data_IF_232707309201
#
_entry.id   IF_232707309201
#
_cell.length_a   1.000
_cell.length_b   1.000
_cell.length_c   1.000
_cell.angle_alpha   90.00
_cell.angle_beta   90.00
_cell.angle_gamma   90.00
#
_symmetry.space_group_name_H-M   'P 1'
#
loop_
_entity.id
_entity.type
_entity.pdbx_description
1 polymer ?
#
# COMPACT_ATOMS: atom_id res chain seq x y z
N UNK A 1 -5.51 10.04 -13.00
CA UNK A 1 -4.90 8.41 -13.79
C UNK A 1 -4.75 7.36 -13.37
N UNK A 2 -4.01 7.41 -12.36
CA UNK A 2 -3.32 6.32 -11.57
C UNK A 2 -4.18 5.55 -11.61
N UNK A 3 -5.65 5.71 -10.94
CA UNK A 3 -6.35 4.87 -10.54
C UNK A 3 -7.26 3.87 -11.55
N UNK A 4 -7.28 4.27 -13.03
CA UNK A 4 -7.70 3.04 -13.92
C UNK A 4 -6.70 2.17 -14.57
N UNK A 5 -5.53 2.77 -14.47
CA UNK A 5 -4.26 1.84 -14.82
C UNK A 5 -4.16 0.55 -13.41
N UNK A 6 -3.97 1.27 -12.21
CA UNK A 6 -3.81 0.26 -11.06
C UNK A 6 -5.08 -1.09 -11.28
N UNK A 7 -5.81 -0.61 -11.99
CA UNK A 7 -7.15 -1.21 -12.10
C UNK A 7 -6.61 -2.83 -13.10
N UNK A 8 -6.59 -1.76 -14.11
CA UNK A 8 -6.17 -2.52 -15.55
C UNK A 8 -5.04 -3.47 -15.36
N UNK A 9 -3.84 -2.85 -14.47
CA UNK A 9 -2.29 -3.76 -14.17
C UNK A 9 -3.29 -4.94 -13.44
N UNK A 10 -3.64 -5.12 -11.98
CA UNK A 10 -4.08 -5.96 -11.21
C UNK A 10 -4.98 -6.89 -11.96
N UNK A 11 -5.96 -6.43 -13.29
CA UNK A 11 -6.78 -7.32 -13.73
C UNK A 11 -5.74 -8.04 -14.73
N UNK A 12 -4.94 -7.56 -15.39
CA UNK A 12 -3.85 -8.29 -16.24
C UNK A 12 -2.89 -9.40 -15.09
N UNK A 13 -2.44 -8.91 -14.29
CA UNK A 13 -1.79 -9.97 -13.35
C UNK A 13 -2.29 -11.04 -12.62
N UNK A 14 -3.73 -10.97 -12.52
CA UNK A 14 -5.00 -11.97 -11.87
C UNK A 14 -5.11 -12.92 -12.82
N UNK A 15 -4.96 -12.76 -14.03
CA UNK A 15 -4.88 -13.43 -15.38
C UNK A 15 -3.63 -14.37 -15.86
N UNK A 16 -2.89 -14.01 -15.36
CA UNK A 16 -1.50 -14.60 -15.16
C UNK A 16 -1.06 -15.42 -13.89
N UNK A 17 -1.68 -15.13 -13.08
CA UNK A 17 -1.22 -15.71 -11.78
C UNK A 17 -2.13 -17.21 -11.51
N UNK A 18 -1.92 -18.17 -10.89
CA UNK A 18 -1.99 -19.11 -10.23
C UNK A 18 -2.97 -18.60 -9.19
N UNK A 19 -4.14 -20.01 -9.97
CA UNK A 19 -5.50 -19.60 -9.04
C UNK A 19 -4.97 -20.33 -7.61
N UNK A 20 -4.53 -19.34 -6.64
CA UNK A 20 -3.81 -19.70 -5.48
C UNK A 20 -5.15 -20.31 -4.57
N UNK A 21 -5.11 -21.43 -3.68
CA UNK A 21 -6.17 -22.22 -3.23
C UNK A 21 -5.64 -20.94 -1.70
N UNK A 22 -6.42 -20.14 -1.48
CA UNK A 22 -6.27 -19.00 0.02
C UNK A 22 -6.24 -20.35 1.25
N UNK A 23 -5.31 -19.81 1.62
CA UNK A 23 -4.23 -20.23 3.24
C UNK A 23 -5.81 -20.26 4.06
N UNK A 24 -6.94 -19.79 4.15
CA UNK A 24 -8.37 -19.61 5.05
C UNK A 24 -8.34 -21.14 5.36
N UNK A 25 -8.26 -22.38 4.34
CA UNK A 25 -8.51 -23.75 4.48
C UNK A 25 -8.08 -24.29 5.55
N UNK A 26 -6.83 -23.22 6.01
CA UNK A 26 -6.10 -24.02 6.95
C UNK A 26 -5.90 -23.51 8.35
N UNK A 27 -7.56 -22.98 8.49
CA UNK A 27 -7.79 -21.84 9.50
C UNK A 27 -6.68 -20.73 9.93
N UNK A 28 -6.83 -20.48 11.33
CA UNK A 28 -6.23 -19.00 11.60
C UNK A 28 -4.54 -18.95 11.76
N UNK A 29 -4.66 -20.37 12.28
CA UNK A 29 -2.74 -20.56 12.38
C UNK A 29 -2.41 -20.56 10.97
N UNK A 30 -2.88 -21.07 10.16
CA UNK A 30 -2.59 -21.01 9.14
C UNK A 30 -2.19 -20.02 8.15
N UNK A 31 -3.18 -18.87 8.15
CA UNK A 31 -3.21 -17.20 7.83
C UNK A 31 -2.50 -16.61 8.53
N UNK A 32 -1.78 -17.16 9.72
CA UNK A 32 -1.16 -16.44 10.87
C UNK A 32 0.35 -16.51 10.27
N UNK A 33 0.69 -17.78 10.13
CA UNK A 33 2.15 -18.40 9.16
C UNK A 33 2.12 -17.71 7.87
N UNK A 34 1.46 -17.72 7.07
CA UNK A 34 1.39 -17.14 5.92
C UNK A 34 1.62 -15.32 6.06
N UNK A 35 1.06 -14.90 7.23
CA UNK A 35 1.15 -13.56 7.08
C UNK A 35 2.46 -13.10 7.15
N UNK A 36 2.95 -14.28 8.26
CA UNK A 36 4.91 -13.54 8.43
C UNK A 36 5.72 -14.08 7.72
N UNK A 37 5.23 -14.87 7.06
CA UNK A 37 6.00 -15.54 5.89
C UNK A 37 6.41 -14.64 4.75
N UNK A 38 5.02 -14.31 4.69
CA UNK A 38 4.78 -14.01 2.67
C UNK A 38 5.17 -12.51 2.62
N UNK A 39 6.08 -11.31 3.47
CA UNK A 39 7.15 -10.81 3.17
C UNK A 39 8.19 -10.86 2.64
N UNK A 40 8.96 -11.75 3.22
CA UNK A 40 10.02 -12.37 2.53
C UNK A 40 10.27 -13.52 1.14
N UNK A 41 8.78 -14.75 2.00
CA UNK A 41 8.98 -15.85 0.98
C UNK A 41 8.06 -15.98 -0.69
N UNK A 42 7.32 -14.31 -0.49
CA UNK A 42 6.32 -14.40 -1.68
C UNK A 42 5.25 -15.51 -1.40
N UNK A 43 4.81 -16.24 -2.63
CA UNK A 43 3.77 -17.15 -2.37
C UNK A 43 4.90 -18.25 -2.08
N UNK A 44 6.02 -18.62 -2.10
CA UNK A 44 6.34 -20.46 -1.34
C UNK A 44 6.24 -20.04 -0.19
N UNK A 45 5.66 -19.16 0.87
CA UNK A 45 5.12 -19.29 1.93
C UNK A 45 3.69 -20.04 1.94
N UNK A 46 3.08 -20.23 1.47
CA UNK A 46 1.63 -20.80 1.02
C UNK A 46 1.62 -22.23 0.91
N UNK A 47 2.85 -22.30 -0.13
CA UNK A 47 2.88 -23.89 -0.17
C UNK A 47 4.05 -24.68 0.84
N UNK A 48 4.81 -23.76 1.26
CA UNK A 48 5.70 -24.12 2.50
C UNK A 48 4.23 -24.47 3.67
N UNK A 49 3.50 -23.58 3.85
CA UNK A 49 2.56 -23.65 5.17
C UNK A 49 1.56 -25.24 4.63
N UNK A 50 0.83 -24.98 3.46
CA UNK A 50 0.40 -26.04 2.75
C UNK A 50 0.58 -27.17 3.33
N UNK A 51 2.10 -27.50 2.73
CA UNK A 51 2.40 -29.16 2.92
C UNK A 51 3.17 -29.60 4.50
N UNK A 52 2.72 -28.39 5.26
CA UNK A 52 2.71 -29.09 6.72
C UNK A 52 1.71 -29.31 7.11
N UNK A 53 0.50 -28.55 6.90
CA UNK A 53 -0.29 -29.25 7.42
C UNK A 53 -1.08 -30.43 6.18
N UNK A 54 -0.83 -30.65 5.33
CA UNK A 54 -1.73 -31.72 4.22
C UNK A 54 -0.61 -33.38 4.99
N UNK A 55 0.71 -32.92 5.79
CA UNK A 55 1.67 -34.17 6.39
C UNK A 55 0.55 -34.76 7.43
N UNK A 56 -0.29 -33.59 8.31
CA UNK A 56 -0.47 -33.55 9.76
C UNK A 56 0.69 -33.55 10.69
N UNK A 57 2.05 -32.64 10.05
CA UNK A 57 2.80 -32.31 11.06
C UNK A 57 2.46 -31.51 12.06
N UNK A 58 1.51 -30.79 11.34
CA UNK A 58 0.86 -29.40 12.19
C UNK A 58 -0.22 -29.62 12.36
N UNK A 59 -0.40 -30.50 13.10
CA UNK A 59 -2.20 -30.77 13.97
C UNK A 59 -2.32 -29.19 15.00
N UNK A 60 -2.87 -28.16 14.37
CA UNK A 60 -2.90 -26.89 15.67
C UNK A 60 -3.98 -26.52 16.22
N UNK A 61 -4.78 -27.71 16.22
CA UNK A 61 -6.25 -27.68 16.76
C UNK A 61 -6.54 -26.93 18.09
N UNK A 62 -5.12 -27.51 18.83
CA UNK A 62 -4.57 -26.46 19.91
C UNK A 62 -3.76 -25.27 20.47
N UNK A 63 -3.11 -25.39 19.28
CA UNK A 63 -2.31 -23.85 18.97
C UNK A 63 -1.19 -23.97 19.89
N UNK A 64 0.05 -25.04 20.01
CA UNK A 64 1.01 -24.96 20.59
C UNK A 64 1.82 -24.06 20.35
N UNK A 65 2.10 -22.94 21.50
CA UNK A 65 3.21 -21.88 20.32
C UNK A 65 4.93 -22.49 20.71
N UNK A 66 5.15 -23.40 21.63
CA UNK A 66 6.19 -23.80 21.15
C UNK A 66 6.62 -24.89 20.04
N UNK A 67 5.65 -25.44 19.02
CA UNK A 67 6.12 -26.20 18.08
C UNK A 67 6.09 -25.12 17.05
N UNK A 68 5.22 -23.69 16.59
CA UNK A 68 5.29 -22.67 16.24
C UNK A 68 7.07 -22.23 16.29
N UNK A 69 7.32 -21.79 17.20
CA UNK A 69 8.49 -21.67 17.49
C UNK A 69 9.52 -22.45 16.55
N UNK A 70 9.75 -23.26 17.10
CA UNK A 70 10.34 -24.50 16.39
C UNK A 70 10.33 -24.43 14.90
N UNK A 71 9.09 -24.43 14.37
CA UNK A 71 8.89 -24.11 13.04
C UNK A 71 9.83 -23.30 12.21
N UNK A 72 9.36 -21.83 12.76
CA UNK A 72 9.95 -20.90 12.19
C UNK A 72 11.40 -20.87 12.69
N UNK A 73 12.05 -21.36 13.50
CA UNK A 73 13.48 -21.31 13.72
C UNK A 73 14.28 -22.77 12.78
N UNK A 74 13.35 -23.60 12.18
CA UNK A 74 13.49 -24.37 11.03
C UNK A 74 13.61 -23.85 9.97
N UNK A 75 13.25 -22.76 9.54
CA UNK A 75 13.07 -21.95 8.40
C UNK A 75 14.70 -21.43 8.11
N UNK A 76 15.38 -20.92 8.90
CA UNK A 76 16.44 -20.19 9.13
C UNK A 76 17.41 -19.10 8.38
N UNK A 77 16.06 -18.11 8.90
CA UNK A 77 15.68 -16.94 8.47
C UNK A 77 15.45 -15.48 9.49
N UNK A 78 16.13 -15.44 9.73
CA UNK A 78 16.35 -14.04 10.68
C UNK A 78 15.31 -12.89 11.14
N UNK A 79 14.77 -12.37 9.76
CA UNK A 79 13.61 -11.35 9.95
C UNK A 79 12.51 -11.91 9.93
N UNK A 80 12.24 -13.27 9.60
CA UNK A 80 10.81 -14.24 9.91
C UNK A 80 10.95 -14.28 11.48
N UNK A 81 12.33 -14.82 11.78
CA UNK A 81 12.67 -15.61 13.43
C UNK A 81 12.13 -14.28 14.26
N UNK A 82 12.68 -12.93 13.56
CA UNK A 82 12.61 -11.75 14.44
C UNK A 82 11.33 -11.45 14.55
N UNK A 83 10.71 -10.71 13.33
CA UNK A 83 9.12 -10.26 13.58
C UNK A 83 8.06 -11.52 14.50
N UNK A 84 8.66 -12.71 13.81
CA UNK A 84 7.63 -13.93 14.91
C UNK A 84 7.57 -13.72 15.98
N UNK A 85 9.26 -13.09 17.17
CA UNK A 85 9.36 -13.26 18.66
C UNK A 85 8.82 -12.32 18.93
N UNK A 86 8.84 -10.92 18.06
CA UNK A 86 8.42 -9.59 18.88
C UNK A 86 6.93 -10.03 18.88
N UNK A 87 6.36 -10.42 17.88
CA UNK A 87 4.70 -10.93 17.59
C UNK A 87 4.32 -12.04 19.10
N UNK A 88 5.13 -12.82 19.10
CA UNK A 88 5.43 -13.77 20.32
C UNK A 88 5.18 -13.44 21.47
N UNK A 89 6.66 -12.61 21.64
CA UNK A 89 6.20 -11.74 23.07
C UNK A 89 5.18 -11.07 23.74
N UNK A 90 4.46 -10.57 22.53
CA UNK A 90 3.33 -9.46 22.37
C UNK A 90 1.82 -10.60 23.52
N UNK A 91 1.97 -11.57 22.34
CA UNK A 91 1.13 -12.46 22.45
C UNK A 91 1.12 -13.40 24.28
N UNK A 92 1.74 -13.55 24.16
CA UNK A 92 2.90 -14.46 25.86
C UNK A 92 2.34 -13.01 26.65
N UNK A 93 2.72 -11.69 26.64
CA UNK A 93 2.39 -10.57 27.67
C UNK A 93 0.97 -10.57 28.07
N UNK A 94 0.11 -10.15 26.29
CA UNK A 94 -1.34 -10.00 26.59
C UNK A 94 -2.50 -10.31 26.49
N UNK A 95 -1.77 -12.03 25.52
CA UNK A 95 -2.98 -12.94 25.91
C UNK A 95 -2.46 -14.43 26.63
N UNK A 96 -1.84 -14.14 27.40
CA UNK A 96 -0.90 -15.46 27.83
C UNK A 96 -0.46 -15.99 27.43
N UNK A 97 -0.26 -16.19 26.15
CA UNK A 97 -0.08 -17.23 25.23
C UNK A 97 -0.94 -18.18 24.61
N UNK A 98 -2.02 -17.35 24.91
CA UNK A 98 -3.55 -17.98 23.87
C UNK A 98 -3.96 -17.24 22.63
N UNK A 99 -3.56 -17.96 21.54
CA UNK A 99 -3.71 -17.56 20.06
C UNK A 99 -5.13 -17.15 19.90
N UNK A 100 -6.17 -18.35 20.63
CA UNK A 100 -7.31 -18.13 20.19
C UNK A 100 -8.08 -16.37 20.31
N UNK A 101 -7.39 -16.07 21.92
CA UNK A 101 -8.06 -15.25 22.49
C UNK A 101 -7.43 -13.61 21.75
N UNK A 102 -6.03 -13.83 20.80
CA UNK A 102 -5.17 -12.88 20.75
C UNK A 102 -6.58 -12.93 18.88
N UNK A 103 -6.83 -14.14 18.20
CA UNK A 103 -7.02 -13.87 16.93
C UNK A 103 -8.35 -13.39 17.08
N UNK A 104 -9.39 -13.11 18.24
CA UNK A 104 -10.54 -12.57 18.35
C UNK A 104 -10.64 -11.27 19.35
N UNK A 105 -9.71 -11.59 19.36
CA UNK A 105 -9.18 -9.80 20.07
C UNK A 105 -9.96 -8.71 18.88
N UNK A 106 -9.68 -7.23 20.05
CA UNK A 106 -10.11 -6.24 19.69
C UNK A 106 -9.03 -6.04 18.23
N UNK A 107 -8.94 -6.09 16.83
CA UNK A 107 -8.37 -5.70 16.11
C UNK A 107 -7.20 -4.18 16.20
N UNK A 108 -8.54 -2.88 16.37
CA UNK A 108 -7.69 -1.87 16.66
C UNK A 108 -6.56 -1.95 17.71
N UNK A 109 -6.99 -2.25 18.68
CA UNK A 109 -6.08 -2.38 20.07
C UNK A 109 -4.83 -3.09 19.91
N UNK A 110 -4.96 -4.33 19.09
CA UNK A 110 -3.67 -5.38 18.16
C UNK A 110 -3.16 -4.36 17.50
N UNK A 111 -3.64 -3.55 16.84
CA UNK A 111 -2.51 -3.03 15.88
C UNK A 111 -2.07 -2.11 16.61
N UNK A 112 -2.43 -1.35 17.06
CA UNK A 112 -2.09 0.12 18.08
C UNK A 112 -0.93 -0.01 19.10
N UNK A 113 -1.01 -1.66 19.50
CA UNK A 113 0.44 -2.44 20.28
C UNK A 113 1.22 -2.61 19.90
N UNK A 114 1.00 -3.65 18.88
CA UNK A 114 2.14 -4.00 17.28
C UNK A 114 2.92 -2.93 16.99
N UNK A 115 2.40 -2.24 16.20
CA UNK A 115 2.46 -1.12 15.53
C UNK A 115 3.86 -0.47 15.60
N UNK A 116 3.96 -0.10 17.19
CA UNK A 116 5.44 0.69 17.29
C UNK A 116 6.24 -0.32 17.29
N UNK A 117 6.03 -2.08 17.33
CA UNK A 117 6.87 -2.64 17.65
C UNK A 117 7.57 -3.54 16.21
N UNK A 118 6.73 -3.19 15.10
CA UNK A 118 6.87 -3.46 13.56
C UNK A 118 7.44 -1.79 13.19
N UNK A 119 7.34 -0.59 14.12
CA UNK A 119 8.22 0.06 13.03
C UNK A 119 9.30 -0.57 11.95
N UNK A 120 9.28 0.43 11.17
CA UNK A 120 10.01 -0.16 9.57
C UNK A 120 9.61 -1.38 8.88
N UNK A 121 8.71 -1.96 9.19
CA UNK A 121 8.34 -3.34 9.16
C UNK A 121 6.88 -3.50 8.68
N UNK A 122 6.15 -2.35 8.56
CA UNK A 122 4.81 -2.09 7.67
C UNK A 122 4.20 -3.30 7.23
N UNK A 123 4.89 -3.42 6.11
CA UNK A 123 4.36 -4.97 5.34
C UNK A 123 4.38 -6.11 5.86
N UNK A 124 4.96 -6.33 7.11
CA UNK A 124 4.55 -7.17 8.13
C UNK A 124 3.38 -7.19 8.81
N UNK A 125 3.18 -6.04 9.67
CA UNK A 125 2.34 -5.20 9.79
C UNK A 125 0.43 -5.44 8.79
N UNK A 126 0.91 -5.11 7.78
CA UNK A 126 -0.47 -5.16 7.19
C UNK A 126 -0.51 -6.55 6.49
N UNK A 127 0.30 -7.35 6.55
CA UNK A 127 0.26 -8.67 5.81
C UNK A 127 -0.56 -9.12 7.20
N UNK A 128 -0.38 -9.34 8.54
CA UNK A 128 -1.10 -9.66 9.70
C UNK A 128 -2.17 -9.14 9.52
N UNK A 129 -2.50 -7.84 9.85
CA UNK A 129 -3.93 -6.91 9.31
C UNK A 129 -5.20 -7.85 8.08
N UNK A 130 -4.17 -7.86 7.14
CA UNK A 130 -4.92 -8.47 5.82
C UNK A 130 -5.67 -10.15 5.47
N UNK A 131 -4.32 -10.67 6.31
CA UNK A 131 -4.43 -12.56 6.56
C UNK A 131 -5.27 -13.14 7.61
N UNK A 132 -4.99 -12.24 9.05
CA UNK A 132 -4.98 -12.99 10.12
C UNK A 132 -6.38 -12.39 10.55
N UNK A 133 -6.53 -11.11 10.61
CA UNK A 133 -7.60 -10.30 11.00
C UNK A 133 -8.91 -10.11 9.84
N UNK A 134 -8.49 -10.22 8.46
CA UNK A 134 -9.16 -9.75 7.33
C UNK A 134 -9.61 -8.63 7.10
N UNK A 135 -8.29 -7.33 8.00
CA UNK A 135 -8.89 -6.18 7.61
C UNK A 135 -8.61 -5.75 6.31
N UNK A 136 -9.29 -5.13 4.98
CA UNK A 136 -8.75 -4.48 3.61
C UNK A 136 -7.49 -3.52 3.87
N UNK A 137 -6.16 -4.40 4.67
CA UNK A 137 -5.19 -3.15 4.40
C UNK A 137 -4.02 -3.75 3.13
N UNK A 138 -3.88 -3.23 2.39
CA UNK A 138 -2.74 -3.53 1.23
C UNK A 138 -1.37 -3.64 1.51
N UNK A 139 -0.63 -4.30 1.76
CA UNK A 139 -0.10 -4.36 2.34
C UNK A 139 1.28 -3.94 0.94
N UNK A 140 2.28 -3.55 1.14
CA UNK A 140 3.65 -2.38 0.01
C UNK A 140 4.71 -3.39 0.27
N UNK A 141 5.24 -4.24 -0.75
CA UNK A 141 6.74 -4.50 -1.24
C UNK A 141 7.51 -3.77 -1.11
N UNK A 142 8.25 -3.52 -1.01
CA UNK A 142 9.79 -2.74 -1.71
C UNK A 142 9.44 -3.12 -3.33
N UNK A 143 10.22 -4.31 -3.76
CA UNK A 143 9.35 -5.01 -5.22
C UNK A 143 8.26 -4.28 -5.57
N UNK A 144 7.39 -4.30 -5.08
CA UNK A 144 5.81 -3.50 -5.61
C UNK A 144 6.25 -2.15 -5.89
N UNK A 145 6.81 -1.40 -4.89
CA UNK A 145 6.96 0.15 -4.70
C UNK A 145 7.46 0.51 -6.45
N UNK A 146 8.69 -0.37 -6.61
CA UNK A 146 9.47 0.02 -7.48
C UNK A 146 9.01 -0.33 -8.64
N UNK A 147 8.20 -1.42 -8.89
CA UNK A 147 7.41 -1.68 -10.33
C UNK A 147 6.49 -0.82 -10.53
N UNK A 148 5.78 -0.22 -9.44
CA UNK A 148 4.99 1.29 -9.78
C UNK A 148 5.42 2.39 -9.81
N UNK A 149 7.05 3.09 -9.33
CA UNK A 149 7.49 3.55 -9.74
C UNK A 149 8.03 3.89 -11.04
N UNK A 150 8.74 2.56 -11.74
CA UNK A 150 8.87 2.30 -13.03
C UNK A 150 7.66 2.62 -13.72
N UNK A 151 6.67 2.07 -13.64
CA UNK A 151 5.67 2.58 -14.31
C UNK A 151 4.85 3.46 -14.27
N UNK A 152 5.39 4.48 -13.19
CA UNK A 152 5.11 6.09 -13.38
C UNK A 152 3.46 5.97 -12.43
N UNK A 153 3.20 5.18 -11.30
CA UNK A 153 2.17 5.39 -10.83
C UNK A 153 2.34 6.17 -9.38
N UNK A 154 3.56 6.11 -8.94
CA UNK A 154 3.90 6.50 -7.89
C UNK A 154 5.64 7.23 -8.47
N UNK A 155 5.47 8.41 -6.91
CA UNK A 155 7.06 8.73 -7.32
C UNK A 155 7.89 8.66 -6.42
N UNK A 156 9.84 8.58 -6.70
CA UNK A 156 10.50 7.84 -5.70
C UNK A 156 10.27 8.34 -3.95
N UNK A 157 9.70 9.46 -3.99
CA UNK A 157 9.56 10.31 -2.68
C UNK A 157 8.30 9.82 -2.02
N UNK A 158 7.33 9.42 -2.06
CA UNK A 158 5.76 8.94 -1.92
C UNK A 158 6.52 7.43 -0.81
N UNK A 159 6.06 8.17 0.12
CA UNK A 159 5.92 6.86 1.28
C UNK A 159 5.41 6.20 1.25
N UNK A 160 5.67 4.89 1.99
CA UNK A 160 4.48 3.58 2.16
C UNK A 160 3.47 4.09 2.63
N UNK A 161 3.00 4.74 3.38
CA UNK A 161 1.97 5.45 3.67
C UNK A 161 0.80 5.54 2.67
N UNK A 162 1.66 6.54 1.91
CA UNK A 162 0.81 7.17 0.63
C UNK A 162 0.59 6.28 -0.67
N UNK A 163 1.46 4.98 -0.65
CA UNK A 163 1.31 4.12 -1.32
C UNK A 163 0.14 3.77 -0.73
N UNK A 164 0.27 3.22 0.13
CA UNK A 164 -1.05 2.23 0.86
C UNK A 164 -2.13 3.06 0.71
N UNK A 165 -2.70 3.59 1.50
CA UNK A 165 -3.62 4.78 1.02
C UNK A 165 -4.38 4.82 -0.69
N UNK A 166 -3.71 4.86 -1.24
CA UNK A 166 -3.80 4.94 -2.68
C UNK A 166 -4.53 3.66 -2.70
N UNK A 167 -3.53 2.38 -2.54
CA UNK A 167 -4.45 1.41 -3.05
C UNK A 167 -5.38 0.38 -2.48
N UNK A 168 -5.41 1.05 -1.12
CA UNK A 168 -6.48 1.02 -0.24
C UNK A 168 -8.18 1.06 -0.69
N UNK A 169 -8.17 2.36 -1.08
CA UNK A 169 -8.97 3.18 -1.69
C UNK A 169 -9.60 1.88 -3.22
N UNK A 170 -9.03 1.14 -3.72
CA UNK A 170 -8.92 0.51 -4.75
C UNK A 170 -9.31 -0.76 -4.44
N UNK A 171 -9.02 -1.30 -3.02
CA UNK A 171 -8.91 -2.52 -2.74
C UNK A 171 -9.61 -2.79 -1.46
N UNK A 172 -10.78 -2.18 -1.24
CA UNK A 172 -11.49 -2.06 0.01
C UNK A 172 -12.31 -3.48 0.79
N UNK A 173 -11.72 -4.19 -0.20
CA UNK A 173 -12.62 -5.80 -0.24
C UNK A 173 -11.91 -6.13 0.20
N UNK A 174 -11.55 -6.96 1.67
CA UNK A 174 -10.59 -7.86 1.98
C UNK A 174 -10.19 -9.16 1.46
N UNK A 175 -11.48 -10.01 0.62
CA UNK A 175 -10.66 -10.95 -0.52
C UNK A 175 -10.33 -10.28 -1.63
N UNK A 176 -10.63 -9.27 -2.41
CA UNK A 176 -9.48 -8.70 -3.51
C UNK A 176 -8.67 -7.96 -3.38
N UNK A 177 -8.35 -8.00 -1.70
CA UNK A 177 -7.18 -7.16 -1.10
C UNK A 177 -5.98 -8.25 -1.28
N UNK A 178 -6.81 -9.72 -0.28
CA UNK A 178 -5.48 -10.65 -0.37
C UNK A 178 -5.05 -10.86 -1.92
N UNK A 179 -6.36 -11.75 -2.62
CA UNK A 179 -6.26 -11.92 -3.80
C UNK A 179 -4.99 -10.59 -5.02
N UNK A 180 -5.23 -9.96 -4.67
CA UNK A 180 -4.57 -8.87 -5.65
C UNK A 180 -3.18 -8.96 -5.21
N UNK A 181 -2.99 -8.59 -3.35
CA UNK A 181 -1.30 -9.06 -2.97
C UNK A 181 -0.75 -10.25 -3.15
N UNK A 182 -1.34 -11.65 -3.32
CA UNK A 182 -0.63 -12.64 -3.32
C UNK A 182 -0.26 -12.62 -4.62
N UNK A 183 -0.95 -11.97 -5.79
CA UNK A 183 -0.77 -11.68 -7.20
C UNK A 183 0.59 -11.08 -7.37
N UNK A 184 0.62 -10.00 -6.76
CA UNK A 184 2.07 -9.45 -6.54
C UNK A 184 2.86 -9.87 -6.07
N UNK A 185 2.78 -10.47 -5.05
CA UNK A 185 4.04 -11.46 -4.28
C UNK A 185 4.49 -12.62 -5.16
N UNK A 186 3.05 -13.07 -6.07
CA UNK A 186 3.59 -13.48 -7.13
C UNK A 186 5.21 -13.18 -8.25
N UNK A 187 5.04 -12.31 -8.20
CA UNK A 187 5.67 -11.70 -9.30
C UNK A 187 7.40 -11.76 -8.72
N UNK A 188 7.27 -11.91 -7.27
CA UNK A 188 8.42 -12.19 -6.14
C UNK A 188 9.02 -13.21 -6.54
N UNK A 189 8.48 -14.17 -6.67
CA UNK A 189 9.09 -15.40 -6.74
C UNK A 189 8.84 -16.03 -8.30
N UNK A 190 8.55 -15.30 -9.32
CA UNK A 190 8.72 -16.40 -10.39
C UNK A 190 9.91 -15.94 -11.08
N UNK A 191 10.28 -16.99 -12.37
CA UNK A 191 11.69 -16.99 -13.15
C UNK A 191 11.80 -15.63 -13.57
N UNK A 192 12.90 -14.78 -13.96
CA UNK A 192 13.04 -13.59 -14.65
C UNK A 192 12.57 -13.54 -16.06
N UNK A 193 12.84 -14.60 -16.99
CA UNK A 193 12.05 -14.81 -18.32
C UNK A 193 10.61 -14.57 -18.16
N UNK A 194 9.44 -15.20 -16.99
CA UNK A 194 8.70 -14.63 -16.88
C UNK A 194 8.00 -13.72 -16.22
N UNK A 195 8.78 -13.13 -15.51
CA UNK A 195 8.34 -11.66 -14.87
C UNK A 195 8.60 -10.87 -16.05
N UNK A 196 9.72 -10.77 -17.11
CA UNK A 196 10.10 -9.65 -17.87
C UNK A 196 8.78 -9.63 -18.72
N UNK A 197 8.11 -11.13 -19.21
CA UNK A 197 7.00 -11.41 -20.24
C UNK A 197 5.77 -10.60 -19.57
N UNK A 198 5.57 -10.56 -17.93
CA UNK A 198 4.19 -9.72 -17.21
C UNK A 198 4.68 -8.32 -17.06
N UNK A 199 5.70 -7.89 -17.00
CA UNK A 199 5.98 -6.46 -17.13
C UNK A 199 6.03 -5.54 -18.27
N UNK A 200 6.42 -6.35 -19.26
CA UNK A 200 6.19 -6.08 -20.60
C UNK A 200 4.40 -6.16 -21.14
N UNK A 201 3.84 -7.03 -20.69
CA UNK A 201 2.22 -6.46 -20.77
C UNK A 201 1.54 -5.79 -19.94
N UNK A 202 1.80 -5.25 -18.86
CA UNK A 202 1.57 -4.32 -18.24
C UNK A 202 2.37 -2.74 -18.58
N UNK A 203 3.31 -2.58 -19.25
CA UNK A 203 3.83 -1.94 -19.65
C UNK A 203 3.37 -1.27 -20.95
N UNK A 204 2.41 -2.35 -21.95
CA UNK A 204 1.17 -2.03 -22.59
C UNK A 204 0.20 -1.69 -22.05
N UNK A 205 -0.24 -1.98 -20.97
CA UNK A 205 -1.17 -1.20 -20.68
C UNK A 205 -1.13 0.53 -20.00
N UNK A 206 0.15 0.82 -19.94
CA UNK A 206 0.26 2.19 -19.45
C UNK A 206 0.22 3.11 -20.52
N UNK A 207 -0.67 3.96 -20.82
CA UNK A 207 -0.87 4.67 -22.03
C UNK A 207 -0.02 6.23 -22.17
N UNK A 208 1.46 6.10 -22.09
CA UNK A 208 2.31 7.02 -22.50
C UNK A 208 2.15 7.35 -23.48
N UNK A 209 1.11 8.65 -24.11
CA UNK A 209 0.70 9.67 -24.67
C UNK A 209 0.82 10.45 -24.40
N UNK A 210 1.65 11.76 -25.04
CA UNK A 210 1.40 12.95 -24.32
C UNK A 210 0.07 13.72 -23.75
N UNK A 211 0.17 14.49 -22.84
CA UNK A 211 -1.25 15.04 -22.84
C UNK A 211 -1.68 16.19 -23.42
N UNK A 212 -0.41 16.97 -23.66
CA UNK A 212 -0.89 18.12 -24.82
C UNK A 212 -0.92 17.87 -26.24
N UNK A 213 -0.36 16.61 -26.79
CA UNK A 213 -0.44 16.33 -28.36
C UNK A 213 -1.01 15.17 -28.63
N UNK A 214 -1.46 14.07 -27.66
CA UNK A 214 -1.89 12.86 -28.01
C UNK A 214 -0.36 11.66 -28.51
N UNK A 215 0.71 12.58 -29.29
CA UNK A 215 1.76 11.46 -29.37
C UNK A 215 2.24 10.36 -28.56
N UNK A 216 2.25 9.26 -29.01
CA UNK A 216 3.04 8.21 -28.14
C UNK A 216 4.39 8.28 -27.79
N UNK A 217 4.53 8.01 -26.36
CA UNK A 217 5.62 8.87 -25.84
C UNK A 217 6.59 7.30 -25.19
N UNK A 218 6.12 6.59 -25.29
CA UNK A 218 6.54 5.28 -24.95
C UNK A 218 7.41 5.14 -25.56
N UNK A 219 8.77 4.95 -24.65
CA UNK A 219 10.21 4.91 -24.81
C UNK A 219 11.03 5.84 -25.16
N UNK A 220 10.45 7.34 -24.83
CA UNK A 220 11.51 8.41 -23.77
C UNK A 220 12.00 7.96 -22.63
N UNK A 221 13.40 7.91 -22.61
CA UNK A 221 14.05 7.54 -21.32
C UNK A 221 13.63 8.12 -20.31
N UNK A 222 12.88 9.58 -20.58
CA UNK A 222 12.41 9.76 -19.42
C UNK A 222 11.03 10.64 -20.14
N UNK A 223 9.92 10.34 -20.04
CA UNK A 223 8.76 11.04 -20.48
C UNK A 223 9.03 12.42 -19.32
N UNK A 224 8.55 13.69 -19.58
CA UNK A 224 8.33 15.04 -19.13
C UNK A 224 6.98 14.25 -17.81
N UNK A 225 7.41 14.37 -16.85
CA UNK A 225 6.08 13.99 -15.70
C UNK A 225 6.08 15.81 -15.16
N UNK A 226 4.83 16.34 -15.24
CA UNK A 226 4.84 17.68 -14.79
C UNK A 226 3.66 17.64 -13.83
N UNK A 227 4.04 18.24 -12.27
CA UNK A 227 3.14 17.76 -11.21
C UNK A 227 2.93 19.66 -11.52
N UNK A 228 1.56 19.71 -11.10
CA UNK A 228 0.78 20.51 -10.91
C UNK A 228 0.18 20.68 -9.63
N UNK A 229 0.49 21.51 -8.62
CA UNK A 229 -0.08 21.49 -7.15
C UNK A 229 -0.63 22.94 -7.49
N UNK A 230 -1.95 23.04 -6.91
CA UNK A 230 -2.60 24.08 -7.17
C UNK A 230 -3.41 24.20 -5.56
N UNK A 231 -2.66 25.16 -4.98
CA UNK A 231 -2.86 25.69 -3.54
C UNK A 231 -3.85 26.49 -3.43
N UNK A 232 -4.87 26.70 -2.76
CA UNK A 232 -5.54 27.93 -2.43
C UNK A 232 -4.87 28.78 -2.01
N UNK A 233 -4.59 30.19 -2.58
CA UNK A 233 -4.20 31.37 -2.77
C UNK A 233 -5.28 32.24 -1.85
N UNK A 234 -4.42 32.28 -0.95
CA UNK A 234 -5.82 33.36 0.17
C UNK A 234 -4.66 34.65 0.11
N UNK A 235 -4.87 35.56 -0.82
CA UNK A 235 -4.04 36.63 -0.93
C UNK A 235 -4.22 37.27 0.22
N UNK A 236 -3.08 36.87 1.74
CA UNK A 236 -3.03 37.73 2.69
C UNK A 236 -2.38 38.73 2.54
N UNK A 237 -2.85 39.68 2.54
CA UNK A 237 -1.86 41.43 2.87
C UNK A 237 -2.70 42.01 3.93
N UNK A 238 -1.53 41.07 5.05
CA UNK A 238 -1.63 42.01 6.05
C UNK A 238 -1.83 43.37 6.25
N UNK A 239 -2.65 44.35 6.41
CA UNK A 239 -2.75 45.45 6.90
C UNK A 239 -2.49 45.77 8.32
N UNK A 240 -1.75 47.14 9.25
CA UNK A 240 -1.59 47.12 10.25
C UNK A 240 -2.99 46.81 11.16
N UNK A 241 -4.17 47.26 10.48
CA UNK A 241 -5.45 46.99 10.95
C UNK A 241 -5.90 45.54 11.64
N UNK A 242 -4.89 44.78 10.04
CA UNK A 242 -5.82 43.41 11.01
C UNK A 242 -4.59 42.50 12.32
N UNK A 243 -3.61 43.17 12.48
CA UNK A 243 -2.80 43.01 13.51
C UNK A 243 -3.43 43.63 15.15
N UNK A 244 -3.83 44.82 14.72
CA UNK A 244 -4.28 45.64 15.92
C UNK A 244 -5.65 45.42 16.31
N UNK A 245 -7.00 44.85 15.56
CA UNK A 245 -8.37 45.29 15.80
C UNK A 245 -8.93 44.06 15.23
N UNK A 246 -8.00 42.70 14.87
CA UNK A 246 -8.91 41.32 14.51
C UNK A 246 -8.66 40.77 15.90
N UNK A 247 -9.83 40.08 16.16
CA UNK A 247 -9.85 38.87 17.40
C UNK A 247 -10.10 37.91 16.30
N UNK A 248 -8.53 37.20 16.49
CA UNK A 248 -8.16 35.89 16.00
C UNK A 248 -8.60 34.99 16.70
N UNK A 249 -8.67 34.89 17.63
CA UNK A 249 -8.88 33.51 18.50
C UNK A 249 -10.50 33.45 18.03
N UNK A 250 -11.73 34.26 17.87
CA UNK A 250 -12.88 34.59 17.01
C UNK A 250 -12.80 33.93 16.01
N UNK A 251 -11.73 34.13 14.92
CA UNK A 251 -11.54 34.01 13.37
C UNK A 251 -11.32 32.47 13.55
N UNK A 252 -10.25 32.02 14.35
CA UNK A 252 -9.70 30.64 14.29
C UNK A 252 -11.02 29.67 14.49
N UNK A 253 -11.70 29.98 15.47
CA UNK A 253 -13.02 29.22 16.22
C UNK A 253 -14.18 29.02 15.30
N UNK A 254 -14.35 30.18 14.36
CA UNK A 254 -15.39 30.09 13.11
C UNK A 254 -14.98 29.63 12.32
N UNK A 255 -13.58 29.41 11.96
CA UNK A 255 -13.14 28.71 10.96
C UNK A 255 -13.27 27.01 11.32
N UNK A 256 -12.29 26.96 12.21
CA UNK A 256 -13.25 25.22 12.53
C UNK A 256 -14.47 24.79 12.87
N UNK A 257 -15.61 25.94 13.33
CA UNK A 257 -17.05 25.47 13.51
C UNK A 257 -17.74 25.27 12.26
N UNK A 258 -17.02 25.60 11.42
CA UNK A 258 -17.14 26.13 9.65
C UNK A 258 -16.68 24.57 8.91
N UNK A 259 -15.49 24.49 9.51
CA UNK A 259 -14.84 23.38 8.73
C UNK A 259 -15.87 21.69 9.83
N UNK A 260 -16.40 21.84 10.81
CA UNK A 260 -16.81 20.94 11.30
C UNK A 260 -17.71 20.55 11.18
N UNK A 261 -18.60 21.45 9.93
CA UNK A 261 -20.11 21.16 9.19
C UNK A 261 -19.68 20.72 7.49
N UNK A 262 -18.72 20.57 7.45
CA UNK A 262 -18.30 20.20 5.91
C UNK A 262 -17.83 18.72 5.72
N UNK A 263 -18.32 17.94 4.72
CA UNK A 263 -17.97 16.81 5.01
C UNK A 263 -16.66 16.66 4.36
N UNK A 264 -16.01 15.72 4.54
CA UNK A 264 -14.12 15.50 4.37
C UNK A 264 -14.11 15.61 2.93
N UNK A 265 -14.55 15.36 1.76
CA UNK A 265 -14.72 15.72 0.94
C UNK A 265 -14.78 16.80 0.39
N UNK A 266 -15.50 17.73 1.17
CA UNK A 266 -15.94 19.15 0.65
C UNK A 266 -15.15 19.89 1.56
N UNK A 267 -14.00 19.42 2.12
CA UNK A 267 -12.65 20.12 2.88
C UNK A 267 -11.36 19.83 2.23
N UNK A 268 -11.17 18.69 1.40
CA UNK A 268 -10.39 18.49 0.81
C UNK A 268 -10.63 19.18 -0.99
N UNK A 269 -11.72 19.44 -1.37
CA UNK A 269 -11.57 20.24 -2.40
C UNK A 269 -11.14 21.68 -2.35
N UNK A 270 -11.08 22.46 -1.22
CA UNK A 270 -10.83 23.50 -0.84
C UNK A 270 -8.89 23.28 -0.33
N UNK A 271 -8.61 22.59 -0.70
CA UNK A 271 -7.19 23.11 0.37
C UNK A 271 -5.82 22.42 -0.74
N UNK A 272 -5.92 21.56 -2.18
CA UNK A 272 -4.68 21.27 -2.74
C UNK A 272 -5.80 20.48 -3.89
N UNK A 273 -4.94 20.64 -4.92
CA UNK A 273 -5.37 19.51 -6.03
C UNK A 273 -3.89 19.16 -7.02
N UNK A 274 -3.64 17.73 -7.30
CA UNK A 274 -2.67 17.90 -8.06
C UNK A 274 -2.81 17.09 -9.32
N UNK A 275 -2.26 17.80 -10.49
CA UNK A 275 -2.64 16.91 -11.54
C UNK A 275 -0.79 16.63 -12.26
N UNK A 276 -0.69 15.31 -12.65
CA UNK A 276 0.39 14.77 -13.14
C UNK A 276 0.35 14.70 -14.89
N UNK A 277 1.25 15.69 -15.56
CA UNK A 277 0.95 15.52 -16.73
C UNK A 277 2.26 14.82 -17.54
N UNK A 278 1.79 13.47 -18.78
CA UNK A 278 2.91 13.00 -19.36
C UNK A 278 3.13 14.10 -20.92
N UNK A 279 3.85 14.72 -21.06
CA UNK A 279 4.45 15.50 -22.04
C UNK A 279 5.66 15.33 -23.08
N UNK A 280 5.42 15.01 -24.54
CA UNK A 280 7.17 15.20 -24.93
C UNK A 280 7.38 16.42 -25.05
N UNK A 281 8.93 16.14 -25.25
CA UNK A 281 9.68 17.57 -25.70
C UNK A 281 8.76 19.10 -25.67
N UNK A 282 8.62 19.14 -27.47
CA UNK A 282 8.30 19.96 -27.56
C UNK A 282 6.77 20.53 -26.68
N UNK A 283 5.25 19.93 -26.30
CA UNK A 283 4.52 20.12 -25.70
C UNK A 283 5.52 20.59 -24.12
N UNK A 284 6.10 20.00 -23.83
CA UNK A 284 6.89 20.64 -22.52
C UNK A 284 7.35 21.96 -22.57
N UNK A 285 8.47 21.73 -23.97
CA UNK A 285 8.90 23.43 -23.53
C UNK A 285 7.46 24.77 -24.08
N UNK A 286 6.55 24.33 -25.01
CA UNK A 286 5.53 24.98 -24.76
C UNK A 286 4.67 25.23 -23.53
N UNK A 287 4.66 24.32 -22.48
CA UNK A 287 4.18 24.70 -21.21
C UNK A 287 4.70 25.12 -20.19
N UNK A 288 5.99 25.37 -20.53
CA UNK A 288 6.55 26.09 -19.37
C UNK A 288 6.57 27.33 -20.33
N UNK A 289 6.84 27.61 -21.54
CA UNK A 289 6.54 29.48 -22.11
C UNK A 289 5.22 29.83 -21.37
N UNK A 290 4.25 28.95 -21.16
CA UNK A 290 3.37 29.74 -20.80
C UNK A 290 2.91 29.78 -19.73
N UNK A 291 3.69 29.27 -18.97
CA UNK A 291 3.86 29.10 -17.56
C UNK A 291 4.24 30.60 -16.80
N UNK A 292 5.56 30.91 -17.86
CA UNK A 292 6.78 32.23 -17.78
C UNK A 292 6.06 33.36 -18.29
N UNK A 293 4.89 32.78 -19.27
CA UNK A 293 4.14 34.07 -19.51
C UNK A 293 2.79 34.81 -18.79
N UNK A 294 2.40 33.60 -17.51
CA UNK A 294 1.53 34.03 -16.83
C UNK A 294 -0.32 33.88 -17.74
N UNK A 295 -0.05 32.70 -18.30
CA UNK A 295 -1.04 32.12 -19.45
C UNK A 295 -2.10 31.06 -18.33
N UNK A 296 -1.82 30.60 -16.97
CA UNK A 296 -2.28 30.04 -16.29
C UNK A 296 -1.98 30.91 -15.03
N UNK A 297 -3.05 31.09 -14.48
CA UNK A 297 -3.13 32.03 -13.18
C UNK A 297 -3.90 31.81 -12.25
#
# INVERSE_FOLDING_TARGET
MSYNLIKKINSQLLDEVPKFIFPFQYGTIGSFLVSIMIPVYGTEAINMVTKEFDNDELNFDEGNIADLKDYIKGLDNSEISSVFDLVMQYIEKEFYGDLKSFFHGDVWLIDSQISPMLTGRDEFRDSLLLFVFSVPVFPVSIKLQDIMIDFHIFEPDDSYLEMQAILNEYFSETPKCQRSYLAWKYLDSIKEDHYLKILTRIDDLVPFNCDGCGKDIKGLKSPFITRIEVYPSRTLRFEQEDLDEKDFEKEITAILETAGQKSEKELNRSVWTEYRLFLCSKCRNTFVKRIDHGEFI
#
